data_IF_297707335642
#
_entry.id   IF_297707335642
#
_cell.length_a   1.000
_cell.length_b   1.000
_cell.length_c   1.000
_cell.angle_alpha   90.00
_cell.angle_beta   90.00
_cell.angle_gamma   90.00
#
_symmetry.space_group_name_H-M   'P 1'
#
loop_
_entity.id
_entity.type
_entity.pdbx_description
1 polymer ?
#
# COMPACT_ATOMS: atom_id res chain seq x y z
N UNK A 1 -17.54 10.88 37.25
CA UNK A 1 -17.89 10.86 35.76
C UNK A 1 -17.27 9.86 34.97
N UNK A 2 -18.09 9.02 34.77
CA UNK A 2 -18.14 7.79 33.73
C UNK A 2 -18.48 8.37 32.46
N UNK A 3 -17.76 7.87 31.14
CA UNK A 3 -17.75 8.28 29.81
C UNK A 3 -18.13 6.97 29.46
N UNK A 4 -19.43 6.49 29.48
CA UNK A 4 -19.75 5.36 29.03
C UNK A 4 -19.82 5.87 27.27
N UNK A 5 -18.92 6.20 26.59
CA UNK A 5 -18.93 5.95 25.48
C UNK A 5 -19.61 4.82 24.59
N UNK A 6 -20.58 4.75 24.07
CA UNK A 6 -21.40 3.72 23.73
C UNK A 6 -21.09 4.11 22.16
N UNK A 7 -20.21 3.80 21.64
CA UNK A 7 -20.00 3.33 19.98
C UNK A 7 -20.74 2.74 19.31
N UNK A 8 -22.01 3.38 19.31
CA UNK A 8 -23.27 2.72 18.32
C UNK A 8 -22.97 1.82 16.84
N UNK A 9 -22.24 0.50 17.53
CA UNK A 9 -21.95 -0.42 16.39
C UNK A 9 -23.53 -0.48 15.34
N UNK A 10 -23.18 0.21 14.22
CA UNK A 10 -24.73 0.15 13.69
C UNK A 10 -24.29 -1.88 13.18
N UNK A 11 -25.45 -2.27 13.29
CA UNK A 11 -25.36 -3.30 13.23
C UNK A 11 -26.06 -3.48 11.38
N UNK A 12 -25.29 -4.05 10.13
CA UNK A 12 -25.81 -4.04 8.99
C UNK A 12 -26.08 -5.61 8.36
N UNK A 13 -26.85 -5.92 7.57
CA UNK A 13 -26.94 -6.94 6.66
C UNK A 13 -25.79 -6.73 5.80
N UNK A 14 -25.01 -8.50 5.98
CA UNK A 14 -24.27 -9.11 5.20
C UNK A 14 -24.05 -8.96 4.14
N UNK A 15 -25.76 -8.87 3.06
CA UNK A 15 -25.54 -9.18 2.00
C UNK A 15 -25.56 -7.47 1.31
N UNK A 16 -25.37 -6.43 2.24
CA UNK A 16 -25.63 -5.08 2.19
C UNK A 16 -24.27 -4.88 1.45
N UNK A 17 -23.26 -5.25 2.79
CA UNK A 17 -22.02 -4.78 2.71
C UNK A 17 -20.94 -5.75 2.18
N UNK A 18 -21.39 -6.52 1.69
CA UNK A 18 -20.64 -7.17 0.94
C UNK A 18 -20.08 -6.63 -0.43
N UNK A 19 -20.39 -6.17 -1.04
CA UNK A 19 -20.44 -5.69 -2.96
C UNK A 19 -19.91 -4.58 -2.41
N UNK A 20 -19.83 -3.55 -1.24
CA UNK A 20 -18.59 -2.80 -0.81
C UNK A 20 -17.73 -2.86 -0.92
N UNK A 21 -17.59 -4.04 0.21
CA UNK A 21 -16.02 -4.33 0.46
C UNK A 21 -15.20 -4.92 -0.33
N UNK A 22 -16.10 -5.88 -1.07
CA UNK A 22 -15.08 -6.35 -2.42
C UNK A 22 -14.70 -4.88 -3.48
N UNK A 23 -15.74 -4.47 -3.90
CA UNK A 23 -15.09 -2.98 -4.10
C UNK A 23 -14.15 -2.15 -3.57
N UNK A 24 -14.18 -2.11 -2.21
CA UNK A 24 -13.51 -1.72 -1.90
C UNK A 24 -11.80 -2.24 -1.61
N UNK A 25 -11.85 -3.87 -1.29
CA UNK A 25 -10.55 -4.38 -1.63
C UNK A 25 -10.13 -4.10 -2.54
N UNK A 26 -10.73 -4.49 -3.90
CA UNK A 26 -10.36 -4.37 -5.26
C UNK A 26 -10.19 -3.11 -5.67
N UNK A 27 -9.82 -1.62 -5.14
CA UNK A 27 -9.71 -0.83 -5.04
C UNK A 27 -8.34 -0.54 -4.79
N UNK A 28 -8.29 -0.93 -3.52
CA UNK A 28 -7.38 -0.79 -2.62
C UNK A 28 -5.82 -1.89 -3.37
N UNK A 29 -6.10 -3.05 -3.56
CA UNK A 29 -5.38 -3.74 -4.62
C UNK A 29 -4.98 -3.10 -5.64
N UNK A 30 -5.64 -2.78 -6.59
CA UNK A 30 -5.15 -1.68 -7.70
C UNK A 30 -4.56 -0.58 -7.25
N UNK A 31 -4.61 -0.30 -6.61
CA UNK A 31 -3.81 1.07 -5.94
C UNK A 31 -2.18 0.68 -5.48
N UNK A 32 -2.36 -0.65 -4.58
CA UNK A 32 -1.24 -1.04 -4.03
C UNK A 32 -0.25 -1.63 -5.45
N UNK A 33 -1.07 -2.22 -6.43
CA UNK A 33 -0.29 -3.17 -7.84
C UNK A 33 0.40 -1.22 -8.49
N UNK A 34 -0.19 -0.53 -8.88
CA UNK A 34 -0.14 1.28 -9.27
C UNK A 34 1.31 1.29 -8.39
N UNK A 35 1.67 1.71 -7.00
CA UNK A 35 2.38 1.99 -6.53
C UNK A 35 3.76 1.03 -6.59
N UNK A 36 3.56 -0.30 -6.51
CA UNK A 36 4.74 -1.89 -7.14
C UNK A 36 5.38 -1.44 -8.86
N UNK A 37 4.35 -1.29 -9.41
CA UNK A 37 5.02 -0.92 -11.15
C UNK A 37 5.65 0.24 -11.06
N UNK A 38 5.20 1.33 -10.23
CA UNK A 38 5.97 2.73 -10.27
C UNK A 38 7.61 2.48 -9.72
N UNK A 39 7.62 1.57 -8.83
CA UNK A 39 8.69 0.70 -7.44
C UNK A 39 9.66 0.43 -8.82
N UNK A 40 9.21 -0.74 -9.21
CA UNK A 40 10.17 -1.38 -10.34
C UNK A 40 10.16 -0.57 -11.63
N UNK A 41 9.29 0.38 -11.96
CA UNK A 41 10.03 0.83 -13.19
C UNK A 41 11.14 2.49 -12.72
N UNK A 42 11.38 2.73 -11.32
CA UNK A 42 12.71 2.93 -10.82
C UNK A 42 13.90 1.94 -10.38
N UNK A 43 13.56 0.93 -9.93
CA UNK A 43 14.76 -0.40 -10.16
C UNK A 43 15.25 -0.91 -11.04
N UNK A 44 14.30 -1.00 -11.89
CA UNK A 44 15.01 -1.35 -14.04
C UNK A 44 15.76 -0.17 -14.21
N UNK A 45 15.41 0.98 -13.78
CA UNK A 45 15.91 2.19 -14.18
C UNK A 45 17.44 1.91 -13.81
N UNK A 46 17.26 2.02 -12.44
CA UNK A 46 18.49 2.23 -11.38
C UNK A 46 19.63 0.87 -12.19
N UNK A 47 19.17 -0.15 -12.14
CA UNK A 47 20.00 -1.50 -12.43
C UNK A 47 20.27 -1.12 -13.51
N UNK A 48 20.08 -0.54 -14.65
CA UNK A 48 20.09 -0.06 -16.24
C UNK A 48 21.54 1.01 -16.10
N UNK A 49 21.17 2.13 -15.55
CA UNK A 49 22.50 3.24 -15.32
C UNK A 49 23.70 2.06 -14.51
N UNK A 50 23.81 1.16 -13.52
CA UNK A 50 24.48 0.64 -12.90
C UNK A 50 24.92 -0.11 -13.74
N UNK A 51 24.82 -1.36 -14.48
CA UNK A 51 25.06 -1.48 -15.23
C UNK A 51 25.94 -1.04 -16.24
N UNK A 52 25.74 0.10 -17.18
CA UNK A 52 25.94 1.18 -17.96
C UNK A 52 27.59 1.29 -17.37
N UNK A 53 27.34 1.84 -16.03
CA UNK A 53 28.60 2.11 -15.28
C UNK A 53 29.23 1.26 -15.35
N UNK A 54 29.57 0.43 -14.71
CA UNK A 54 30.32 -1.07 -15.12
C UNK A 54 31.06 -1.30 -15.86
N UNK A 55 30.05 -1.41 -17.27
CA UNK A 55 30.78 -1.16 -18.55
C UNK A 55 31.56 -0.14 -19.38
N UNK A 56 31.57 0.88 -18.08
CA UNK A 56 32.53 1.96 -19.19
C UNK A 56 34.06 1.17 -18.69
N UNK A 57 35.15 1.63 -19.28
CA UNK A 57 36.41 1.94 -19.09
C UNK A 57 36.56 2.88 -17.71
N UNK A 58 37.91 1.91 -17.23
CA UNK A 58 37.66 2.22 -15.89
C UNK A 58 38.75 4.11 -16.15
N UNK A 59 39.44 4.23 -17.18
CA UNK A 59 39.56 5.84 -17.54
C UNK A 59 38.42 6.61 -17.68
N UNK A 60 37.21 6.39 -18.16
CA UNK A 60 35.76 6.77 -18.59
C UNK A 60 35.08 7.15 -17.21
N UNK A 61 35.37 6.16 -16.55
CA UNK A 61 34.27 5.95 -15.13
C UNK A 61 35.41 7.20 -13.80
N UNK A 62 36.44 7.62 -14.13
CA UNK A 62 37.12 8.35 -13.28
C UNK A 62 36.76 9.73 -13.87
N UNK A 63 36.80 10.10 -15.16
CA UNK A 63 36.59 11.24 -15.60
C UNK A 63 34.24 11.57 -15.36
N UNK A 64 33.70 10.52 -15.49
CA UNK A 64 32.19 10.47 -15.26
C UNK A 64 31.88 10.55 -14.19
N UNK A 65 32.43 10.77 -12.77
CA UNK A 65 32.48 10.75 -11.56
C UNK A 65 30.72 10.02 -11.29
N UNK A 66 31.58 9.19 -9.64
CA UNK A 66 30.35 8.16 -8.92
C UNK A 66 29.51 9.29 -8.42
N UNK A 67 28.14 9.02 -8.68
CA UNK A 67 27.36 9.78 -8.04
C UNK A 67 27.39 9.76 -6.03
N UNK A 68 27.19 10.69 -5.40
CA UNK A 68 28.06 10.39 -4.08
C UNK A 68 27.07 9.06 -3.34
N UNK A 69 27.40 8.54 -2.56
CA UNK A 69 26.78 7.46 -1.94
C UNK A 69 25.22 7.73 -1.09
N UNK A 70 24.93 8.76 -0.73
CA UNK A 70 24.34 9.64 0.25
C UNK A 70 23.21 10.09 -0.70
N UNK A 71 23.43 10.51 -2.00
CA UNK A 71 22.25 10.61 -2.90
C UNK A 71 21.69 9.36 -3.46
N UNK A 72 22.01 8.23 -3.40
CA UNK A 72 21.80 7.33 -4.30
C UNK A 72 20.82 6.69 -2.83
N UNK A 73 21.01 6.27 -1.51
CA UNK A 73 20.57 6.32 -0.13
C UNK A 73 19.12 7.07 -0.07
N UNK A 74 18.89 8.46 0.06
CA UNK A 74 17.75 9.48 -0.04
C UNK A 74 16.78 9.45 -1.55
N UNK A 75 17.45 8.91 -2.77
CA UNK A 75 16.63 8.44 -3.53
C UNK A 75 15.69 7.60 -3.24
N UNK A 76 16.60 5.98 -2.97
CA UNK A 76 15.83 4.99 -2.50
C UNK A 76 14.96 5.09 -1.38
N UNK A 77 15.02 5.51 -0.74
CA UNK A 77 14.37 6.01 0.74
C UNK A 77 12.90 6.78 0.14
N UNK A 78 12.81 7.58 -0.91
CA UNK A 78 11.89 8.32 -1.11
C UNK A 78 11.19 7.90 -2.41
N UNK A 79 11.98 6.62 -3.38
CA UNK A 79 11.39 5.80 -4.44
C UNK A 79 10.86 4.68 -4.31
N UNK A 80 11.17 4.12 -2.94
CA UNK A 80 11.18 2.40 -2.88
C UNK A 80 10.59 2.11 -1.65
N UNK A 81 11.45 2.90 -0.29
CA UNK A 81 10.70 2.52 1.02
C UNK A 81 9.54 3.08 0.66
N UNK A 82 9.72 4.46 1.14
CA UNK A 82 8.30 5.20 1.61
C UNK A 82 6.78 4.68 0.32
N UNK A 83 7.29 4.35 -0.84
CA UNK A 83 6.19 3.89 -1.69
C UNK A 83 5.82 1.83 -1.14
N UNK A 84 6.78 1.62 -0.77
CA UNK A 84 6.36 -0.09 -0.09
C UNK A 84 6.00 0.04 1.50
N UNK A 85 5.91 0.89 1.88
CA UNK A 85 5.83 1.29 3.38
C UNK A 85 3.95 1.53 3.00
N UNK A 86 3.94 2.57 2.05
CA UNK A 86 2.51 2.65 1.74
C UNK A 86 1.44 1.15 1.00
N UNK A 87 2.26 0.63 0.52
CA UNK A 87 1.86 -1.07 -0.25
C UNK A 87 1.14 -1.60 1.11
N UNK A 88 2.37 -1.55 2.13
CA UNK A 88 2.22 -2.96 3.18
C UNK A 88 0.70 -1.90 4.11
N UNK A 89 0.83 -0.40 4.74
CA UNK A 89 -0.82 -0.08 4.77
C UNK A 89 -2.02 -0.08 3.95
N UNK A 90 -2.18 -0.33 2.40
CA UNK A 90 -2.80 -1.08 1.96
C UNK A 90 -3.21 -2.23 2.29
N UNK A 91 -2.41 -3.55 1.87
CA UNK A 91 -2.30 -4.30 2.52
C UNK A 91 -2.82 -4.67 3.99
N UNK A 92 -2.16 -3.93 4.93
CA UNK A 92 -3.19 -3.98 5.80
C UNK A 92 -4.65 -3.85 6.36
N UNK A 93 -5.16 -2.96 5.14
CA UNK A 93 -6.62 -2.47 5.29
C UNK A 93 -7.18 -3.85 4.33
N UNK A 94 -6.79 -4.07 3.81
CA UNK A 94 -7.03 -5.53 2.70
C UNK A 94 -7.70 -6.45 3.59
N UNK A 95 -6.35 -7.01 4.21
CA UNK A 95 -6.31 -8.06 5.01
C UNK A 95 -7.63 -7.68 5.97
N UNK A 96 -7.83 -6.52 7.00
CA UNK A 96 -8.46 -6.22 7.50
C UNK A 96 -10.37 -6.51 6.79
N UNK A 97 -10.39 -5.87 5.86
CA UNK A 97 -11.71 -5.64 5.35
C UNK A 97 -11.75 -7.49 4.84
N UNK A 98 -11.06 -8.29 4.68
CA UNK A 98 -11.18 -9.64 4.24
C UNK A 98 -11.82 -10.50 5.60
N UNK A 99 -10.73 -10.00 6.47
CA UNK A 99 -11.39 -10.44 8.14
C UNK A 99 -12.52 -9.88 8.27
N UNK A 100 -13.01 -9.25 8.37
CA UNK A 100 -14.88 -8.68 8.35
C UNK A 100 -15.65 -9.51 7.39
N UNK A 101 -15.57 -9.62 6.01
CA UNK A 101 -16.17 -10.52 5.59
C UNK A 101 -15.80 -12.08 6.13
N UNK A 102 -15.11 -12.59 6.10
CA UNK A 102 -14.72 -13.98 6.69
C UNK A 102 -15.43 -14.72 7.95
N UNK A 103 -15.26 -13.61 8.66
CA UNK A 103 -16.17 -13.44 10.30
C UNK A 103 -17.57 -13.11 10.05
N UNK A 104 -17.86 -12.72 9.07
CA UNK A 104 -19.36 -12.69 8.65
C UNK A 104 -20.29 -13.81 8.18
N UNK A 105 -21.12 -14.18 8.76
CA UNK A 105 -22.03 -15.12 7.71
C UNK A 105 -22.91 -14.96 6.71
N UNK A 106 -23.31 -15.39 5.88
CA UNK A 106 -24.25 -14.87 5.09
C UNK A 106 -25.78 -14.54 5.93
N UNK A 107 -26.16 -13.60 6.06
CA UNK A 107 -27.85 -13.82 6.87
C UNK A 107 -27.21 -12.79 8.30
N UNK A 108 -26.24 -12.68 9.00
CA UNK A 108 -25.30 -12.37 10.13
C UNK A 108 -25.40 -10.79 10.10
N UNK A 109 -25.74 -10.08 11.01
CA UNK A 109 -25.51 -8.49 11.59
C UNK A 109 -24.11 -8.11 11.58
N UNK A 110 -23.54 -7.78 10.09
CA UNK A 110 -22.29 -6.96 10.37
C UNK A 110 -21.96 -6.01 11.28
N UNK A 111 -20.93 -6.58 12.38
CA UNK A 111 -20.73 -5.52 13.24
C UNK A 111 -19.23 -4.80 12.51
N UNK A 112 -19.39 -3.23 11.90
CA UNK A 112 -18.72 -2.86 10.69
C UNK A 112 -17.62 -1.68 12.00
N UNK A 113 -16.58 -1.68 11.91
CA UNK A 113 -15.53 -0.89 12.88
C UNK A 113 -16.00 0.63 12.23
N UNK A 114 -16.45 1.74 13.29
CA UNK A 114 -16.27 3.04 12.93
C UNK A 114 -15.55 4.03 11.89
N UNK A 115 -14.15 3.42 11.56
CA UNK A 115 -13.40 3.84 10.61
C UNK A 115 -13.50 3.56 9.58
N UNK A 116 -14.84 2.45 9.10
CA UNK A 116 -15.44 1.50 7.81
C UNK A 116 -16.80 2.51 7.86
N UNK A 117 -17.54 2.85 8.78
CA UNK A 117 -18.72 3.75 7.92
C UNK A 117 -18.48 5.30 7.79
N UNK A 118 -17.46 6.32 7.68
CA UNK A 118 -17.21 7.09 7.81
C UNK A 118 -16.45 6.77 5.85
N UNK A 119 -16.56 5.36 5.37
CA UNK A 119 -16.42 5.54 3.84
C UNK A 119 -17.85 4.93 3.26
N UNK A 120 -18.94 4.69 4.07
CA UNK A 120 -20.53 4.07 3.73
C UNK A 120 -21.35 5.33 3.35
N UNK A 121 -21.14 6.36 3.99
CA UNK A 121 -21.97 7.45 3.83
C UNK A 121 -21.77 8.82 2.80
#
# INVERSE_FOLDING_TARGET
>A
MRFDGNSQRTSRKAAEVFPFLEAYIARKEQQALEIEQVVERYEMKRMKEERAYQAMSSLRRMFTGKKPDHHLAVEYIHYVKKPMEQVNKLRSEIARARQIMNESKPGEDITIPDDFEELLN
#
